data_IF_591498586026
#
_entry.id   IF_591498586026
#
_cell.length_a   1.000
_cell.length_b   1.000
_cell.length_c   1.000
_cell.angle_alpha   90.00
_cell.angle_beta   90.00
_cell.angle_gamma   90.00
#
_symmetry.space_group_name_H-M   'P 1'
#
loop_
_entity.id
_entity.type
_entity.pdbx_description
1 polymer ?
#
# COMPACT_ATOMS: atom_id res chain seq x y z
N UNK A 1 87.06 12.89 12.57
CA UNK A 1 86.24 14.17 12.92
C UNK A 1 84.93 13.75 12.85
N UNK A 2 84.67 14.08 14.16
CA UNK A 2 84.24 15.45 15.17
C UNK A 2 82.54 15.25 14.03
N UNK A 3 81.29 14.57 14.86
CA UNK A 3 80.03 15.03 15.61
C UNK A 3 79.61 15.59 14.81
N UNK A 4 78.17 14.76 15.13
CA UNK A 4 76.95 15.20 15.18
C UNK A 4 76.12 16.37 15.61
N UNK A 5 74.95 16.62 14.91
CA UNK A 5 73.77 17.17 15.90
C UNK A 5 72.68 17.27 14.62
N UNK A 6 71.17 17.02 15.48
CA UNK A 6 69.89 17.34 15.41
C UNK A 6 69.45 18.44 15.47
N UNK A 7 68.41 19.24 15.03
CA UNK A 7 67.50 20.08 15.31
C UNK A 7 67.23 21.35 14.30
N UNK A 8 66.69 22.41 14.26
CA UNK A 8 65.18 22.08 14.33
C UNK A 8 64.09 23.55 13.70
N UNK A 9 62.95 23.66 13.90
CA UNK A 9 62.48 24.80 13.94
C UNK A 9 61.33 25.77 12.82
N UNK A 10 60.63 25.64 12.67
CA UNK A 10 59.33 26.95 12.81
C UNK A 10 59.85 28.26 12.12
N UNK A 11 58.83 28.50 11.73
CA UNK A 11 58.18 29.96 11.34
C UNK A 11 56.88 29.79 10.94
N UNK A 12 55.53 30.89 11.35
CA UNK A 12 54.51 31.28 10.95
C UNK A 12 54.26 32.61 10.55
N UNK A 13 53.55 32.78 9.47
CA UNK A 13 52.95 33.92 9.42
C UNK A 13 51.32 33.98 9.34
N UNK A 14 50.62 34.62 10.09
CA UNK A 14 49.36 35.52 9.95
C UNK A 14 49.94 37.39 9.46
N UNK A 15 48.89 37.39 8.36
CA UNK A 15 48.46 38.66 8.22
C UNK A 15 46.70 38.72 8.09
N UNK A 16 46.29 39.69 8.39
CA UNK A 16 44.89 39.68 8.17
C UNK A 16 44.87 40.96 7.46
N UNK A 17 44.04 41.58 6.84
CA UNK A 17 43.56 42.42 5.91
C UNK A 17 41.78 42.28 5.79
N UNK A 18 41.11 43.38 6.36
CA UNK A 18 39.61 43.50 6.22
C UNK A 18 39.36 44.05 5.08
N UNK A 19 38.60 43.94 4.33
CA UNK A 19 37.13 44.88 3.52
C UNK A 19 36.48 44.38 2.53
N UNK A 20 35.41 44.03 2.18
CA UNK A 20 33.95 43.58 2.22
C UNK A 20 33.93 43.83 0.60
N UNK A 21 33.63 42.70 -0.41
CA UNK A 21 32.11 43.01 -1.01
C UNK A 21 31.64 41.49 -1.36
N UNK A 22 30.65 41.19 -1.43
CA UNK A 22 29.65 40.00 -1.29
C UNK A 22 30.06 38.76 -2.57
N UNK A 23 29.62 37.86 -2.08
CA UNK A 23 28.89 36.84 -2.43
C UNK A 23 28.73 35.90 -1.73
N UNK A 24 27.47 35.23 -0.99
CA UNK A 24 27.27 34.43 -0.49
C UNK A 24 27.08 33.05 -1.44
N UNK A 25 27.82 32.32 -1.48
CA UNK A 25 27.96 30.52 -1.62
C UNK A 25 27.40 30.27 -0.68
N UNK A 26 25.58 30.10 -0.57
CA UNK A 26 24.74 29.32 0.19
C UNK A 26 24.62 28.41 -1.57
N UNK A 27 25.63 27.65 -1.46
CA UNK A 27 25.38 25.77 -1.86
C UNK A 27 24.16 25.07 -0.92
N UNK A 28 23.01 25.88 -1.15
CA UNK A 28 21.96 24.63 -0.68
C UNK A 28 22.34 23.39 -1.77
N UNK A 29 22.80 22.56 -1.57
CA UNK A 29 22.66 21.02 -2.17
C UNK A 29 21.33 20.22 -1.65
N UNK A 30 20.29 21.23 -2.28
CA UNK A 30 18.90 20.52 -2.36
C UNK A 30 19.27 19.43 -3.94
N UNK A 31 19.57 18.11 -3.63
CA UNK A 31 19.31 16.81 -4.16
C UNK A 31 17.60 16.56 -4.05
N UNK A 32 16.74 17.69 -5.57
CA UNK A 32 15.80 16.97 -5.07
C UNK A 32 16.01 15.51 -5.85
N UNK A 33 15.62 14.76 -4.55
CA UNK A 33 15.15 13.60 -4.84
C UNK A 33 14.00 13.33 -5.59
N UNK A 34 14.78 13.16 -7.38
CA UNK A 34 13.13 12.87 -8.24
C UNK A 34 12.93 10.88 -7.55
N UNK A 35 11.48 11.63 -6.61
CA UNK A 35 10.98 10.19 -6.67
C UNK A 35 10.69 9.44 -7.77
N UNK A 36 10.76 8.21 -8.07
CA UNK A 36 10.44 7.30 -8.65
C UNK A 36 9.25 7.20 -9.28
N UNK A 37 8.58 7.62 -10.31
CA UNK A 37 6.81 7.26 -10.32
C UNK A 37 6.19 6.40 -9.58
N UNK A 38 4.68 6.39 -9.31
CA UNK A 38 4.76 5.20 -8.87
C UNK A 38 4.20 3.82 -9.41
N UNK A 39 4.72 2.73 -9.32
CA UNK A 39 4.69 2.05 -9.48
C UNK A 39 3.01 0.73 -9.59
N UNK A 40 2.17 0.35 -10.67
CA UNK A 40 1.45 -0.63 -10.88
C UNK A 40 1.02 -1.43 -10.42
N UNK A 41 0.68 -2.61 -9.62
CA UNK A 41 0.32 -3.70 -9.26
C UNK A 41 -0.62 -4.22 -8.99
N UNK A 42 -0.64 -5.25 -9.08
CA UNK A 42 -2.18 -6.34 -9.04
C UNK A 42 -2.15 -7.41 -7.86
N UNK A 43 -3.43 -7.27 -7.34
CA UNK A 43 -3.73 -8.70 -6.76
C UNK A 43 -5.33 -8.77 -7.37
N UNK A 44 -5.30 -9.60 -8.27
CA UNK A 44 -6.50 -10.42 -8.57
C UNK A 44 -6.51 -12.08 -8.75
N UNK A 45 -7.51 -12.51 -8.85
CA UNK A 45 -7.74 -13.79 -9.23
C UNK A 45 -7.47 -14.54 -10.65
N UNK A 46 -7.61 -13.26 -11.17
CA UNK A 46 -7.62 -13.71 -13.20
C UNK A 46 -6.31 -14.73 -13.47
N UNK A 47 -6.38 -15.79 -14.19
CA UNK A 47 -5.26 -17.05 -14.48
C UNK A 47 -5.30 -17.46 -15.81
N UNK A 48 -6.22 -16.43 -16.09
CA UNK A 48 -5.83 -16.49 -18.24
C UNK A 48 -4.66 -16.64 -18.93
N UNK A 49 -4.06 -16.84 -19.58
CA UNK A 49 -2.81 -16.40 -20.47
C UNK A 49 -2.83 -15.62 -21.20
N UNK A 50 -4.00 -14.70 -21.35
CA UNK A 50 -3.50 -13.44 -22.24
C UNK A 50 -3.31 -12.46 -20.73
N UNK A 51 -4.15 -12.46 -19.51
CA UNK A 51 -4.09 -11.75 -18.65
C UNK A 51 -2.18 -11.85 -18.19
N UNK A 52 -2.08 -13.38 -17.60
CA UNK A 52 -0.71 -13.22 -17.21
C UNK A 52 0.22 -13.06 -18.68
N UNK A 53 0.01 -13.15 -19.51
CA UNK A 53 1.32 -12.93 -21.04
C UNK A 53 1.05 -11.27 -21.04
N UNK A 54 0.02 -10.28 -20.57
CA UNK A 54 0.05 -8.98 -20.59
C UNK A 54 0.56 -8.50 -19.31
N UNK A 55 0.49 -8.79 -18.13
CA UNK A 55 0.93 -8.54 -16.73
C UNK A 55 2.73 -8.81 -17.00
N UNK A 56 3.28 -9.33 -17.52
CA UNK A 56 4.39 -10.18 -17.78
C UNK A 56 5.12 -9.52 -18.83
N UNK A 57 4.86 -9.25 -20.02
CA UNK A 57 5.12 -8.10 -21.40
C UNK A 57 5.30 -6.52 -20.35
N UNK A 58 4.15 -5.98 -19.33
CA UNK A 58 4.05 -4.64 -18.78
C UNK A 58 4.90 -4.53 -17.56
N UNK A 59 5.30 -5.91 -17.04
CA UNK A 59 6.48 -6.08 -15.79
C UNK A 59 5.35 -5.53 -14.40
N UNK A 60 3.91 -5.97 -14.59
CA UNK A 60 3.16 -5.15 -13.30
C UNK A 60 3.68 -6.31 -12.18
N UNK A 61 3.70 -5.99 -11.37
CA UNK A 61 4.00 -6.76 -10.32
C UNK A 61 2.73 -7.72 -9.40
N UNK A 62 2.85 -8.57 -9.22
CA UNK A 62 1.96 -9.50 -8.52
C UNK A 62 2.26 -9.03 -6.74
N UNK A 63 0.93 -8.65 -6.14
CA UNK A 63 1.02 -8.52 -4.57
C UNK A 63 0.55 -10.05 -4.36
N UNK A 64 0.75 -10.61 -3.59
CA UNK A 64 0.73 -12.30 -2.84
C UNK A 64 0.08 -11.92 -1.96
N UNK A 65 -0.81 -12.11 -1.00
CA UNK A 65 -1.21 -12.28 0.42
C UNK A 65 -1.24 -13.76 1.22
N UNK A 66 -1.85 -13.72 1.98
CA UNK A 66 -2.18 -15.04 2.62
C UNK A 66 -3.50 -14.27 3.84
N UNK A 67 -4.38 -14.57 3.95
CA UNK A 67 -5.54 -14.55 4.65
C UNK A 67 -6.46 -15.01 5.61
N UNK A 68 -6.41 -14.24 6.93
CA UNK A 68 -7.11 -14.91 8.40
C UNK A 68 -7.86 -16.14 8.23
N UNK A 69 -8.65 -16.10 7.31
CA UNK A 69 -10.07 -17.49 7.24
C UNK A 69 -8.96 -18.76 6.76
N UNK A 70 -7.82 -18.59 6.51
CA UNK A 70 -6.33 -20.06 6.42
C UNK A 70 -6.02 -20.25 7.40
N UNK A 71 -5.70 -19.48 8.05
CA UNK A 71 -4.69 -19.66 8.85
C UNK A 71 -4.75 -19.10 10.81
N UNK A 72 -5.92 -18.29 10.93
CA UNK A 72 -6.19 -18.13 12.26
C UNK A 72 -6.85 -19.30 12.71
N UNK A 73 -6.88 -19.40 14.30
CA UNK A 73 -7.47 -20.83 14.76
C UNK A 73 -9.32 -20.34 15.02
N UNK A 74 -10.00 -20.62 14.60
CA UNK A 74 -11.02 -20.15 15.11
C UNK A 74 -11.84 -20.56 16.42
N UNK A 75 -10.94 -21.65 16.68
CA UNK A 75 -11.05 -22.19 18.09
C UNK A 75 -10.70 -21.46 19.26
N UNK A 76 -9.22 -21.17 19.07
CA UNK A 76 -8.44 -19.90 20.14
C UNK A 76 -8.26 -18.55 19.26
N UNK A 77 -9.02 -17.66 19.70
CA UNK A 77 -9.32 -16.75 19.34
C UNK A 77 -7.86 -15.97 19.69
N UNK A 78 -6.99 -14.78 18.45
CA UNK A 78 -6.36 -14.26 18.80
C UNK A 78 -4.98 -15.45 18.46
N UNK A 79 -4.98 -16.33 18.06
CA UNK A 79 -3.84 -16.90 17.60
C UNK A 79 -4.19 -17.32 16.24
N UNK A 80 -2.68 -18.25 15.96
CA UNK A 80 -2.99 -18.96 14.68
C UNK A 80 -2.23 -20.29 14.06
N UNK A 81 -2.35 -20.79 13.63
CA UNK A 81 -1.93 -22.13 13.27
C UNK A 81 -0.19 -22.28 11.94
N UNK A 82 0.55 -22.22 12.89
CA UNK A 82 1.97 -21.96 11.80
C UNK A 82 2.01 -23.28 10.96
N UNK A 83 1.78 -24.09 10.68
CA UNK A 83 1.14 -25.10 9.51
C UNK A 83 0.25 -24.18 8.68
N UNK A 84 -0.63 -23.80 8.66
CA UNK A 84 -1.91 -23.69 7.63
C UNK A 84 -1.42 -22.22 7.29
N UNK A 85 -0.59 -21.15 8.11
CA UNK A 85 -0.03 -20.53 7.48
C UNK A 85 1.27 -20.56 6.57
N UNK A 86 2.23 -21.59 7.18
CA UNK A 86 2.88 -22.19 6.49
C UNK A 86 2.78 -22.71 4.76
N UNK A 87 1.70 -23.63 5.09
CA UNK A 87 0.84 -23.55 3.41
C UNK A 87 0.48 -22.59 2.70
N UNK A 88 0.01 -21.72 3.09
CA UNK A 88 -0.44 -19.99 3.21
C UNK A 88 0.74 -19.13 1.65
N UNK A 89 1.54 -19.56 2.91
CA UNK A 89 2.93 -19.13 2.74
C UNK A 89 3.86 -19.93 0.90
N UNK A 90 3.62 -21.28 1.28
CA UNK A 90 3.99 -22.04 0.49
C UNK A 90 3.02 -21.86 -1.14
N UNK A 91 1.50 -21.51 -1.18
CA UNK A 91 0.97 -21.17 -1.95
C UNK A 91 0.72 -19.67 -2.71
N UNK A 92 1.15 -18.52 -2.19
CA UNK A 92 1.66 -17.12 -2.53
C UNK A 92 3.23 -17.54 -2.80
N UNK A 93 4.48 -17.78 -2.25
CA UNK A 93 6.20 -17.87 -2.57
C UNK A 93 6.10 -19.63 -2.62
N UNK A 94 5.67 -20.33 -3.61
CA UNK A 94 6.71 -21.63 -3.44
C UNK A 94 8.04 -21.54 -2.86
N UNK A 95 9.12 -20.96 -3.41
CA UNK A 95 10.54 -20.58 -3.03
C UNK A 95 10.37 -19.74 -1.86
N UNK A 96 10.61 -20.37 -0.77
CA UNK A 96 11.27 -19.42 -0.13
C UNK A 96 12.40 -18.22 0.06
N UNK A 97 13.66 -18.45 -1.43
CA UNK A 97 14.18 -17.34 -1.36
C UNK A 97 13.39 -16.05 -2.60
N UNK A 98 12.16 -16.67 -2.35
CA UNK A 98 11.56 -15.40 -4.11
C UNK A 98 11.47 -13.89 -3.16
N UNK A 99 11.54 -13.07 -4.08
CA UNK A 99 11.37 -11.81 -3.40
C UNK A 99 9.97 -11.07 -3.94
N UNK A 100 9.62 -9.89 -3.57
CA UNK A 100 8.24 -9.40 -4.30
C UNK A 100 7.70 -8.72 -2.75
N UNK A 101 6.28 -9.26 -3.51
CA UNK A 101 5.75 -7.96 -2.31
C UNK A 101 4.04 -8.67 -1.97
N UNK A 102 4.17 -9.00 -0.95
CA UNK A 102 2.88 -9.08 -0.26
C UNK A 102 2.43 -8.38 0.63
N UNK A 103 0.95 -8.66 1.16
CA UNK A 103 0.15 -8.52 2.00
C UNK A 103 -0.60 -9.49 3.64
N UNK A 104 -0.41 -9.35 4.28
CA UNK A 104 -0.88 -9.92 5.38
C UNK A 104 -2.95 -9.79 5.53
N UNK A 105 -3.82 -10.59 5.49
CA UNK A 105 -5.03 -9.82 5.51
C UNK A 105 -5.62 -10.38 6.66
N UNK A 106 -5.54 -9.44 7.87
CA UNK A 106 -6.09 -10.33 8.99
C UNK A 106 -7.27 -8.85 9.77
N UNK A 107 -8.69 -9.38 9.47
CA UNK A 107 -9.65 -8.35 8.86
C UNK A 107 -10.32 -8.22 10.79
N UNK A 108 -11.53 -8.24 10.61
CA UNK A 108 -12.53 -8.38 11.68
C UNK A 108 -12.63 -9.39 12.52
N UNK A 109 -12.95 -9.53 13.86
CA UNK A 109 -12.73 -8.46 14.50
C UNK A 109 -11.28 -8.07 15.29
N UNK A 110 -10.21 -8.41 14.62
CA UNK A 110 -8.93 -8.08 15.32
C UNK A 110 -8.57 -6.47 14.86
N UNK A 111 -8.62 -6.52 13.73
CA UNK A 111 -8.97 -4.97 13.58
C UNK A 111 -10.16 -3.62 13.67
N UNK A 112 -10.94 -3.96 14.69
CA UNK A 112 -12.03 -3.69 14.99
C UNK A 112 -11.30 -3.07 16.62
N UNK A 113 -10.66 -4.07 17.38
CA UNK A 113 -10.11 -4.15 18.53
C UNK A 113 -8.98 -2.94 18.65
N UNK A 114 -8.10 -3.59 17.70
CA UNK A 114 -7.11 -2.53 17.19
C UNK A 114 -7.51 -0.79 17.09
N UNK A 115 -9.05 -0.37 16.53
CA UNK A 115 -9.16 0.96 16.30
C UNK A 115 -9.51 1.50 17.29
N UNK A 116 -10.28 0.52 17.92
CA UNK A 116 -11.97 1.52 18.65
C UNK A 116 -11.67 0.80 19.90
N UNK A 117 -10.72 0.03 20.43
CA UNK A 117 -10.86 0.13 21.83
C UNK A 117 -9.53 0.87 22.57
N UNK A 118 -9.60 1.07 24.04
CA UNK A 118 -8.45 1.25 24.29
C UNK A 118 -6.82 0.42 24.53
N UNK A 119 -6.12 1.01 24.42
CA UNK A 119 -4.51 0.27 24.63
C UNK A 119 -4.46 -0.29 25.73
N UNK A 120 -5.17 -0.32 26.72
CA UNK A 120 -4.94 -1.02 27.79
C UNK A 120 -6.25 -2.51 27.93
N UNK A 121 -6.73 -2.11 27.20
CA UNK A 121 -7.39 -3.34 27.34
C UNK A 121 -7.09 -5.04 26.80
N UNK A 122 -7.59 -5.59 26.99
CA UNK A 122 -7.02 -7.48 26.81
C UNK A 122 -7.48 -7.42 25.29
N UNK A 123 -8.47 -7.28 24.53
CA UNK A 123 -8.21 -7.98 23.20
C UNK A 123 -7.89 -6.72 22.29
N UNK A 124 -7.18 -5.50 22.80
CA UNK A 124 -6.36 -4.62 22.14
C UNK A 124 -4.69 -5.28 21.78
N UNK A 125 -4.39 -5.50 23.43
CA UNK A 125 -3.14 -5.79 23.43
C UNK A 125 -3.42 -7.45 22.84
N UNK A 126 -3.85 -8.30 22.63
CA UNK A 126 -3.92 -9.47 22.42
C UNK A 126 -4.17 -9.67 20.38
N UNK A 127 -5.14 -8.59 19.86
CA UNK A 127 -4.92 -8.29 19.04
C UNK A 127 -3.43 -7.40 18.12
N UNK A 128 -2.65 -7.09 19.14
CA UNK A 128 -1.58 -6.30 18.83
C UNK A 128 -0.28 -7.36 18.66
N UNK A 129 -0.31 -8.26 20.00
CA UNK A 129 0.48 -9.65 19.98
C UNK A 129 0.02 -10.20 18.47
N UNK A 130 -0.94 -10.81 17.79
CA UNK A 130 -1.00 -12.00 16.95
C UNK A 130 -0.76 -11.36 15.59
N UNK A 131 -0.75 -9.77 15.26
CA UNK A 131 -0.51 -8.98 14.12
C UNK A 131 1.35 -9.27 14.33
N UNK A 132 1.73 -8.69 15.36
CA UNK A 132 2.97 -8.95 15.75
C UNK A 132 3.72 -10.13 15.29
N UNK A 133 3.14 -11.40 15.69
CA UNK A 133 3.17 -12.85 15.97
C UNK A 133 3.09 -13.11 14.39
N UNK A 134 2.20 -13.27 14.01
CA UNK A 134 2.03 -13.36 12.58
C UNK A 134 3.48 -13.03 11.03
N UNK A 135 2.96 -11.40 11.71
CA UNK A 135 4.18 -10.36 10.98
C UNK A 135 5.87 -10.76 11.09
N UNK A 136 6.16 -11.67 12.52
CA UNK A 136 7.59 -12.57 12.33
C UNK A 136 7.69 -13.40 11.79
N UNK A 137 6.39 -14.12 11.95
CA UNK A 137 6.43 -15.72 11.42
C UNK A 137 6.11 -15.75 9.67
N UNK A 138 5.80 -14.67 9.20
CA UNK A 138 5.93 -14.60 7.53
C UNK A 138 6.66 -14.40 7.22
N UNK A 139 7.75 -13.06 7.65
CA UNK A 139 9.31 -12.52 7.42
C UNK A 139 10.18 -13.33 7.63
N UNK A 140 9.74 -14.34 9.10
CA UNK A 140 10.78 -15.51 9.17
C UNK A 140 11.14 -16.54 7.90
N UNK A 141 9.90 -16.67 7.26
CA UNK A 141 9.81 -17.97 6.52
C UNK A 141 9.94 -17.66 5.17
N UNK A 142 9.70 -15.88 4.89
CA UNK A 142 9.97 -15.15 3.54
C UNK A 142 10.72 -14.27 3.87
N UNK A 143 12.20 -14.31 4.00
CA UNK A 143 12.54 -12.84 4.38
C UNK A 143 12.76 -11.90 3.18
N UNK A 144 12.50 -12.40 1.91
CA UNK A 144 13.18 -11.57 0.78
C UNK A 144 11.90 -11.12 0.51
N UNK A 145 10.52 -11.46 0.90
CA UNK A 145 9.26 -10.69 0.64
C UNK A 145 9.39 -9.37 1.74
N UNK A 146 8.71 -8.16 0.95
CA UNK A 146 8.18 -7.30 1.80
C UNK A 146 6.88 -7.23 1.76
N UNK A 147 6.64 -7.68 3.36
CA UNK A 147 5.62 -7.60 4.22
C UNK A 147 4.77 -6.01 4.94
N UNK A 148 3.16 -6.19 4.78
CA UNK A 148 2.69 -5.42 5.65
C UNK A 148 1.34 -5.75 5.49
N UNK A 149 0.82 -4.53 6.58
CA UNK A 149 -0.71 -5.71 6.75
C UNK A 149 -2.04 -4.81 5.66
N UNK A 150 -2.75 -5.53 5.09
CA UNK A 150 -4.17 -4.86 4.02
C UNK A 150 -4.88 -3.80 5.58
N UNK A 151 -4.84 -2.71 4.92
CA UNK A 151 -6.10 -1.35 5.87
C UNK A 151 -4.86 -0.37 6.63
N UNK A 152 -3.82 -0.68 6.87
CA UNK A 152 -3.21 -0.22 8.05
C UNK A 152 -1.69 0.44 6.92
N UNK A 153 -1.63 2.33 7.52
CA UNK A 153 -2.37 2.35 8.32
C UNK A 153 -3.81 2.81 8.39
N UNK A 154 -5.06 2.90 9.06
CA UNK A 154 -6.20 2.98 8.57
C UNK A 154 -6.66 4.25 8.17
N UNK A 155 -7.55 4.00 6.90
CA UNK A 155 -8.46 5.60 5.82
C UNK A 155 -9.94 5.76 6.54
N UNK A 156 -10.10 6.69 6.54
CA UNK A 156 -11.69 6.86 6.33
C UNK A 156 -12.52 7.73 5.69
N UNK A 157 -13.37 7.62 5.29
CA UNK A 157 -14.57 8.21 4.25
C UNK A 157 -15.21 9.30 5.07
N UNK A 158 -15.64 9.01 6.34
CA UNK A 158 -16.37 10.00 7.39
C UNK A 158 -15.47 10.22 8.70
N UNK A 159 -15.12 11.99 8.78
CA UNK A 159 -14.36 12.14 9.86
C UNK A 159 -13.19 12.21 9.38
N UNK A 160 -13.11 12.60 8.62
CA UNK A 160 -11.00 12.82 8.18
C UNK A 160 -10.88 13.86 8.83
N UNK A 161 -10.57 13.89 10.28
CA UNK A 161 -9.94 14.57 11.49
C UNK A 161 -8.47 13.75 11.78
N UNK A 162 -7.55 15.24 12.15
CA UNK A 162 -6.52 14.86 13.43
C UNK A 162 -6.66 13.37 14.36
N UNK A 163 -8.18 13.52 14.78
CA UNK A 163 -8.14 12.39 16.39
C UNK A 163 -8.73 11.20 15.08
N UNK A 164 -8.91 10.81 13.97
CA UNK A 164 -9.10 9.82 13.63
C UNK A 164 -7.49 9.36 13.00
N UNK A 165 -6.97 10.43 12.31
CA UNK A 165 -5.95 10.09 11.78
C UNK A 165 -4.72 9.56 13.01
N UNK A 166 -4.89 10.53 13.98
CA UNK A 166 -3.70 9.70 14.81
C UNK A 166 -4.11 8.44 15.93
N UNK A 167 -4.99 7.72 15.42
CA UNK A 167 -5.03 6.43 15.66
C UNK A 167 -4.05 5.72 15.13
N UNK A 168 -2.93 5.78 14.16
CA UNK A 168 -2.10 5.53 13.64
C UNK A 168 -0.99 5.25 15.09
N UNK A 169 -1.06 5.46 16.14
CA UNK A 169 -0.49 5.97 17.08
C UNK A 169 -0.79 4.33 18.01
N UNK A 170 -1.59 3.77 17.82
CA UNK A 170 -2.34 2.68 18.30
C UNK A 170 -1.62 1.40 17.65
N UNK A 171 -1.10 1.47 16.49
CA UNK A 171 -0.68 0.61 15.49
C UNK A 171 0.80 0.75 15.15
N UNK A 172 1.49 1.85 16.07
CA UNK A 172 2.86 2.00 15.44
C UNK A 172 4.00 0.85 15.98
N UNK A 173 3.92 -0.07 16.76
CA UNK A 173 4.73 -1.36 16.56
C UNK A 173 4.85 -2.00 15.16
N UNK A 174 3.33 -2.41 14.69
CA UNK A 174 3.11 -2.99 13.50
C UNK A 174 3.56 -2.36 12.26
N UNK A 175 3.56 -0.78 12.43
CA UNK A 175 4.11 0.31 11.19
C UNK A 175 5.30 0.16 10.82
N UNK A 176 6.18 -0.05 12.29
CA UNK A 176 7.82 -0.25 12.36
C UNK A 176 8.11 -1.24 11.71
N UNK A 177 7.74 -2.35 12.30
CA UNK A 177 8.12 -3.82 12.06
C UNK A 177 7.62 -4.56 10.64
N UNK A 178 6.46 -3.58 9.98
CA UNK A 178 6.01 -3.82 8.25
C UNK A 178 7.21 -3.50 7.24
N UNK A 179 7.34 -3.72 6.36
CA UNK A 179 8.36 -3.32 5.64
C UNK A 179 7.72 -2.14 4.76
N UNK A 180 6.37 -2.36 4.34
CA UNK A 180 5.51 -1.57 3.80
C UNK A 180 4.16 -1.34 3.81
N UNK A 181 3.83 -0.38 3.59
CA UNK A 181 1.81 0.27 4.31
C UNK A 181 1.51 -0.14 3.12
N UNK A 182 0.04 -0.70 3.00
CA UNK A 182 -1.37 -1.25 2.26
C UNK A 182 -2.74 -0.38 2.78
N UNK A 183 -2.53 1.14 2.82
CA UNK A 183 -3.82 1.77 3.25
C UNK A 183 -4.64 1.17 2.15
N UNK A 184 -5.95 0.69 2.63
CA UNK A 184 -6.83 0.67 1.48
C UNK A 184 -7.74 1.95 1.09
N UNK A 185 -8.04 2.59 -0.38
CA UNK A 185 -8.82 3.84 -0.62
C UNK A 185 -10.01 3.82 -1.49
N UNK A 186 -10.99 2.23 -0.50
CA UNK A 186 -11.87 2.28 -1.78
C UNK A 186 -13.13 3.24 -2.12
N UNK A 187 -13.72 3.39 -3.19
CA UNK A 187 -15.05 4.34 -3.69
C UNK A 187 -16.05 3.74 -2.65
N UNK A 188 -16.94 4.18 -1.99
CA UNK A 188 -17.91 3.76 -1.93
C UNK A 188 -19.37 4.65 -2.07
N UNK A 189 -19.56 6.06 -2.53
CA UNK A 189 -20.54 6.26 -2.71
C UNK A 189 -20.35 7.33 -4.54
N UNK A 190 -21.46 7.77 -5.42
CA UNK A 190 -21.40 8.32 -6.29
C UNK A 190 -22.89 8.42 -6.50
N UNK A 191 -23.08 9.49 -5.46
CA UNK A 191 -24.52 10.10 -5.87
C UNK A 191 -25.42 11.51 -6.38
N UNK A 192 -24.27 12.35 -6.34
CA UNK A 192 -24.42 13.25 -6.84
C UNK A 192 -22.83 13.79 -7.57
N UNK A 193 -21.91 13.64 -7.36
CA UNK A 193 -20.94 13.58 -8.88
C UNK A 193 -19.37 12.93 -7.81
N UNK A 194 -18.63 11.96 -8.86
CA UNK A 194 -17.84 11.66 -7.96
C UNK A 194 -16.47 12.56 -7.85
N UNK A 195 -16.91 13.80 -8.44
CA UNK A 195 -15.82 14.55 -7.95
C UNK A 195 -16.16 15.09 -6.62
N UNK A 196 -17.07 15.91 -6.25
CA UNK A 196 -17.74 16.46 -4.83
C UNK A 196 -17.51 15.70 -3.63
N UNK A 197 -18.00 14.48 -3.93
CA UNK A 197 -18.36 13.68 -3.21
C UNK A 197 -16.74 12.72 -2.68
N UNK A 198 -15.58 12.49 -3.53
CA UNK A 198 -14.23 11.35 -3.54
C UNK A 198 -13.33 12.09 -3.47
N UNK A 199 -13.27 13.70 -4.44
CA UNK A 199 -11.58 14.03 -4.80
C UNK A 199 -11.09 14.51 -2.95
N UNK A 200 -12.02 15.23 -2.17
CA UNK A 200 -11.27 15.70 -0.86
C UNK A 200 -11.07 14.18 -0.21
N UNK A 201 -11.80 13.09 -0.29
CA UNK A 201 -11.84 12.10 0.75
C UNK A 201 -10.15 11.34 0.49
N UNK A 202 -10.02 11.03 -0.85
CA UNK A 202 -8.49 10.17 -1.78
C UNK A 202 -7.78 11.42 -1.51
N UNK A 203 -7.94 12.68 -1.25
CA UNK A 203 -6.33 13.69 -1.62
C UNK A 203 -6.24 13.87 0.08
N UNK A 204 -6.76 13.62 0.71
CA UNK A 204 -6.52 13.96 2.06
C UNK A 204 -6.16 12.61 2.95
N UNK A 205 -7.16 11.43 2.76
CA UNK A 205 -6.55 9.99 2.93
C UNK A 205 -4.88 10.27 2.64
N UNK A 206 -4.56 9.85 1.37
CA UNK A 206 -3.14 10.06 0.83
C UNK A 206 -2.55 10.92 1.21
N UNK A 207 -3.11 11.90 1.69
CA UNK A 207 -1.23 12.79 2.18
C UNK A 207 -1.61 12.79 3.67
N UNK A 208 -2.35 11.73 4.28
CA UNK A 208 -2.33 11.64 5.77
C UNK A 208 -1.64 10.32 6.03
N UNK A 209 -2.03 9.46 4.77
CA UNK A 209 -0.74 7.95 4.85
C UNK A 209 0.58 8.46 4.50
N UNK A 210 0.93 8.93 3.52
CA UNK A 210 2.47 9.68 3.17
C UNK A 210 2.86 10.67 4.32
N UNK A 211 2.03 11.04 4.80
CA UNK A 211 2.90 12.14 6.38
C UNK A 211 2.49 11.19 7.06
N UNK A 212 1.99 9.97 7.42
CA UNK A 212 2.54 8.79 8.53
C UNK A 212 3.60 7.76 7.82
N UNK A 213 3.95 7.45 6.44
CA UNK A 213 4.64 6.37 6.24
C UNK A 213 6.22 7.52 6.05
N UNK A 214 5.80 9.13 6.38
CA UNK A 214 7.31 9.73 6.70
C UNK A 214 7.95 9.61 7.73
N UNK A 215 7.21 9.56 8.86
CA UNK A 215 7.30 9.26 10.05
C UNK A 215 8.42 8.03 10.80
N UNK A 216 7.71 7.16 9.78
CA UNK A 216 8.40 5.46 9.78
C UNK A 216 9.71 5.36 8.53
N UNK A 217 9.66 5.69 7.97
CA UNK A 217 10.67 5.92 6.60
C UNK A 217 9.78 4.91 6.15
N UNK A 218 8.65 4.56 5.65
CA UNK A 218 8.19 3.18 4.97
C UNK A 218 7.43 3.74 3.33
N UNK A 219 7.24 3.16 2.66
CA UNK A 219 7.16 2.65 1.22
C UNK A 219 5.20 2.88 1.55
N UNK A 220 4.63 3.39 0.68
CA UNK A 220 2.91 3.42 0.90
C UNK A 220 2.21 2.38 -0.81
N UNK A 221 1.66 1.70 -0.52
CA UNK A 221 0.97 1.34 -2.00
C UNK A 221 -0.54 0.89 -1.55
N UNK A 222 -1.03 2.24 -2.02
CA UNK A 222 -2.73 1.91 -1.31
C UNK A 222 -3.42 0.95 -2.14
N UNK A 223 -4.34 0.32 -1.52
CA UNK A 223 -5.06 -0.54 -2.39
C UNK A 223 -6.60 0.16 -2.88
N UNK A 224 -7.10 -0.02 -4.02
CA UNK A 224 -8.10 0.62 -5.17
C UNK A 224 -8.54 -0.67 -5.48
N UNK A 225 -9.88 -0.36 -5.88
CA UNK A 225 -11.32 -1.47 -6.44
C UNK A 225 -11.21 -0.80 -7.65
N UNK A 226 -11.72 -1.50 -8.59
CA UNK A 226 -12.33 -0.88 -9.76
C UNK A 226 -13.84 -0.82 -9.61
N UNK A 227 -14.74 -1.51 -8.85
CA UNK A 227 -15.77 -1.52 -8.59
C UNK A 227 -16.11 -0.91 -7.26
N UNK A 228 -17.19 0.19 -6.87
CA UNK A 228 -17.93 0.58 -5.55
C UNK A 228 -17.84 -0.29 -4.69
N UNK A 229 -17.43 0.16 -3.48
CA UNK A 229 -17.10 -0.97 -2.16
C UNK A 229 -18.41 -1.74 -1.89
N UNK A 230 -18.46 -3.11 -1.60
CA UNK A 230 -19.89 -3.70 -1.59
C UNK A 230 -20.49 -3.68 0.11
N UNK A 231 -20.30 -2.78 0.57
CA UNK A 231 -20.76 -2.29 2.04
C UNK A 231 -21.70 -1.08 1.57
N UNK A 232 -21.62 -0.59 -0.09
CA UNK A 232 -22.93 0.16 0.04
C UNK A 232 -24.08 -0.36 -0.72
N UNK A 233 -24.87 -0.26 -0.13
CA UNK A 233 -26.24 -1.61 -0.53
C UNK A 233 -27.31 -0.95 -2.15
N UNK A 234 -26.97 0.41 -2.57
CA UNK A 234 -27.61 1.06 -3.43
C UNK A 234 -26.38 0.75 -4.66
N UNK A 235 -25.21 0.90 -5.28
CA UNK A 235 -24.28 0.58 -5.77
C UNK A 235 -22.82 -0.17 -5.65
N UNK A 236 -23.16 -0.95 -4.39
CA UNK A 236 -21.94 -1.76 -4.52
C UNK A 236 -21.70 -2.65 -5.41
N UNK A 237 -20.39 -3.29 -5.39
CA UNK A 237 -20.78 -3.86 -6.66
C UNK A 237 -20.36 -3.22 -8.03
N UNK A 238 -21.36 -2.63 -7.96
CA UNK A 238 -21.08 -1.37 -9.65
C UNK A 238 -20.01 -1.49 -10.05
N UNK A 239 -19.71 -1.32 -11.05
CA UNK A 239 -18.20 -0.71 -12.17
C UNK A 239 -18.37 0.90 -11.68
N UNK A 240 -16.91 1.31 -11.08
CA UNK A 240 -16.77 2.59 -11.18
C UNK A 240 -16.15 3.39 -13.00
N UNK A 241 -17.31 4.02 -13.52
CA UNK A 241 -16.87 4.49 -14.81
C UNK A 241 -15.33 4.84 -15.09
N UNK A 242 -15.05 4.75 -16.79
CA UNK A 242 -13.95 5.52 -16.76
C UNK A 242 -13.15 6.78 -16.23
N UNK A 243 -14.39 7.60 -16.27
CA UNK A 243 -13.89 8.65 -16.07
C UNK A 243 -13.64 9.25 -14.59
N UNK A 244 -14.90 8.47 -13.64
CA UNK A 244 -14.17 8.74 -12.32
C UNK A 244 -13.12 7.91 -11.81
N UNK A 245 -12.70 6.68 -12.70
CA UNK A 245 -11.78 5.89 -12.10
C UNK A 245 -10.75 6.35 -12.56
N UNK A 246 -10.08 7.45 -13.82
CA UNK A 246 -9.41 8.27 -14.28
C UNK A 246 -8.91 8.88 -13.02
N UNK A 247 -10.22 9.89 -12.37
CA UNK A 247 -9.89 11.07 -11.83
C UNK A 247 -9.91 10.17 -10.46
N UNK A 248 -10.27 9.33 -9.72
CA UNK A 248 -9.41 8.38 -8.70
C UNK A 248 -8.04 7.97 -8.46
N UNK A 249 -7.86 7.53 -9.72
CA UNK A 249 -6.27 7.10 -9.97
C UNK A 249 -5.63 7.92 -10.04
N UNK A 250 -5.52 9.10 -10.51
CA UNK A 250 -4.78 10.57 -10.81
C UNK A 250 -4.70 11.59 -9.57
N UNK A 251 -5.77 11.04 -8.67
CA UNK A 251 -5.83 12.17 -7.09
C UNK A 251 -4.96 11.32 -6.19
N UNK A 252 -4.82 10.40 -5.83
CA UNK A 252 -4.15 9.17 -5.43
C UNK A 252 -2.46 9.85 -6.02
N UNK A 253 -2.30 9.26 -7.17
CA UNK A 253 -1.42 9.52 -7.85
C UNK A 253 -0.49 10.72 -7.66
N UNK A 254 -1.04 12.06 -7.49
CA UNK A 254 -0.63 13.46 -7.85
C UNK A 254 -1.01 13.64 -6.20
N UNK A 255 -1.43 13.04 -5.37
CA UNK A 255 -1.40 13.78 -3.50
C UNK A 255 0.53 13.83 -3.26
N UNK A 256 0.29 14.67 -2.70
CA UNK A 256 2.38 14.59 -1.86
C UNK A 256 2.09 14.60 -0.48
N UNK A 257 2.85 14.63 -0.08
CA UNK A 257 3.35 15.07 1.43
C UNK A 257 4.80 15.40 1.41
N UNK A 258 5.35 16.23 1.36
CA UNK A 258 6.63 16.92 1.62
C UNK A 258 7.07 15.87 0.62
N UNK A 259 7.02 16.51 -0.44
CA UNK A 259 7.24 16.28 -2.15
C UNK A 259 7.13 14.58 -1.76
N UNK A 260 7.12 13.89 -1.50
CA UNK A 260 6.59 12.31 -1.16
C UNK A 260 5.12 12.26 -1.70
N UNK A 261 5.35 11.04 -2.55
CA UNK A 261 4.35 10.80 -3.01
C UNK A 261 4.14 9.30 -2.79
N UNK A 262 3.05 8.43 -3.38
CA UNK A 262 3.11 7.09 -3.21
C UNK A 262 4.21 6.03 -3.81
N UNK A 263 4.68 5.38 -3.03
CA UNK A 263 5.43 4.35 -4.06
C UNK A 263 4.73 3.29 -4.82
N UNK A 264 3.53 2.98 -4.60
CA UNK A 264 2.39 2.29 -6.20
C UNK A 264 1.35 2.45 -5.62
N UNK A 265 0.12 1.93 -6.26
CA UNK A 265 -0.95 1.51 -6.06
C UNK A 265 -1.36 0.33 -6.37
N UNK A 266 -2.25 -0.58 -5.53
CA UNK A 266 -2.60 -2.10 -6.28
C UNK A 266 -3.98 -1.97 -6.35
N UNK A 267 -4.17 -2.35 -7.63
CA UNK A 267 -5.48 -2.82 -8.30
C UNK A 267 -5.53 -4.19 -7.43
N UNK A 268 -7.14 -4.00 -6.64
CA UNK A 268 -7.30 -5.30 -5.54
C UNK A 268 -8.94 -5.46 -6.69
N UNK A 269 -9.09 -6.67 -7.11
CA UNK A 269 -10.11 -7.60 -8.15
C UNK A 269 -10.43 -8.76 -7.74
N UNK A 270 -11.40 -9.12 -7.86
CA UNK A 270 -11.76 -10.43 -7.38
C UNK A 270 -13.16 -10.32 -7.94
N UNK A 271 -13.08 -10.28 -9.50
CA UNK A 271 -14.38 -10.40 -10.68
C UNK A 271 -14.61 -12.09 -10.82
N UNK A 272 -13.46 -12.58 -10.85
CA UNK A 272 -13.56 -14.25 -11.20
C UNK A 272 -14.18 -14.77 -9.79
N UNK A 273 -13.92 -14.52 -8.73
CA UNK A 273 -14.40 -15.03 -7.22
C UNK A 273 -16.02 -14.60 -7.16
N UNK A 274 -16.51 -13.23 -7.70
CA UNK A 274 -17.52 -12.71 -7.53
C UNK A 274 -18.57 -13.46 -8.80
N UNK A 275 -17.96 -13.77 -10.38
CA UNK A 275 -18.56 -14.86 -10.86
C UNK A 275 -18.90 -15.95 -10.51
N UNK A 276 -18.28 -16.80 -9.84
CA UNK A 276 -18.36 -17.39 -9.48
C UNK A 276 -19.30 -18.56 -8.28
N UNK A 277 -19.42 -17.53 -7.25
CA UNK A 277 -20.33 -17.23 -6.22
C UNK A 277 -21.35 -16.19 -7.19
N UNK A 278 -22.22 -16.31 -8.45
CA UNK A 278 -23.05 -15.65 -8.52
C UNK A 278 -23.34 -14.30 -8.24
N UNK A 279 -22.59 -13.27 -8.07
CA UNK A 279 -22.75 -11.98 -7.48
C UNK A 279 -23.81 -11.14 -8.59
N UNK A 280 -24.77 -10.66 -8.00
CA UNK A 280 -26.46 -10.49 -8.63
C UNK A 280 -26.03 -9.29 -9.37
N UNK A 281 -25.16 -8.64 -9.08
CA UNK A 281 -24.75 -6.98 -9.91
C UNK A 281 -23.74 -7.46 -10.96
N UNK A 282 -22.68 -7.79 -10.78
CA UNK A 282 -21.85 -8.55 -12.13
C UNK A 282 -22.85 -9.23 -13.08
N UNK A 283 -23.31 -10.60 -12.26
CA UNK A 283 -24.54 -11.25 -13.27
C UNK A 283 -25.20 -10.24 -14.61
N UNK A 284 -26.28 -9.53 -13.36
CA UNK A 284 -26.73 -8.55 -14.49
C UNK A 284 -26.28 -7.89 -15.17
N UNK A 285 -24.50 -7.21 -14.89
CA UNK A 285 -23.93 -6.86 -15.84
C UNK A 285 -23.50 -7.20 -17.13
N UNK A 286 -23.50 -8.73 -17.13
CA UNK A 286 -23.01 -10.02 -17.84
C UNK A 286 -24.01 -10.30 -19.21
N UNK A 287 -25.47 -10.12 -18.26
CA UNK A 287 -26.73 -10.40 -19.12
C UNK A 287 -27.04 -9.20 -20.09
N UNK A 288 -27.23 -8.07 -19.34
CA UNK A 288 -27.09 -7.01 -20.19
C UNK A 288 -26.52 -6.34 -21.13
N UNK A 289 -25.41 -6.89 -21.06
CA UNK A 289 -24.14 -6.83 -22.22
C UNK A 289 -23.75 -7.68 -23.17
N UNK A 290 -24.67 -8.69 -22.62
CA UNK A 290 -24.92 -10.23 -23.68
C UNK A 290 -23.40 -10.61 -23.79
N UNK A 291 -22.62 -10.62 -22.59
CA UNK A 291 -21.31 -11.48 -22.46
C UNK A 291 -21.54 -12.99 -22.29
N UNK A 292 -21.16 -13.91 -23.13
CA UNK A 292 -21.58 -15.27 -23.18
C UNK A 292 -20.01 -16.03 -22.98
N UNK A 293 -18.67 -15.36 -22.85
CA UNK A 293 -17.74 -15.68 -22.35
C UNK A 293 -16.96 -14.68 -21.50
N UNK A 294 -17.18 -15.16 -20.08
CA UNK A 294 -16.53 -14.00 -18.65
C UNK A 294 -14.82 -14.27 -19.06
N UNK A 295 -14.37 -15.04 -18.97
CA UNK A 295 -12.75 -14.94 -18.97
C UNK A 295 -12.45 -14.10 -20.24
N UNK A 296 -12.46 -14.20 -21.68
CA UNK A 296 -12.36 -13.23 -21.89
C UNK A 296 -12.99 -11.36 -22.20
N UNK A 297 -14.28 -11.45 -21.52
CA UNK A 297 -14.75 -9.83 -20.88
C UNK A 297 -13.75 -9.58 -19.75
N UNK A 298 -13.78 -10.61 -18.88
CA UNK A 298 -12.14 -10.09 -17.50
C UNK A 298 -11.53 -9.81 -18.01
N UNK A 299 -10.71 -10.57 -18.88
CA UNK A 299 -9.02 -10.35 -19.21
C UNK A 299 -9.43 -9.01 -20.15
N UNK A 300 -10.19 -8.24 -20.70
CA UNK A 300 -10.60 -7.42 -21.12
C UNK A 300 -10.65 -6.20 -20.55
N UNK A 301 -11.16 -6.34 -19.05
CA UNK A 301 -11.48 -5.46 -18.20
C UNK A 301 -10.56 -5.22 -17.39
N UNK A 302 -10.12 -5.63 -16.98
CA UNK A 302 -8.53 -5.90 -16.04
C UNK A 302 -7.47 -5.20 -16.36
N UNK A 303 -7.16 -5.55 -18.26
CA UNK A 303 -5.99 -4.99 -18.68
C UNK A 303 -6.23 -3.22 -19.17
N UNK A 304 -7.83 -3.29 -19.34
CA UNK A 304 -8.42 -2.16 -19.62
C UNK A 304 -8.03 -1.38 -18.34
N UNK A 305 -8.48 -1.51 -17.36
CA UNK A 305 -8.22 -0.85 -16.00
C UNK A 305 -6.47 -0.51 -15.85
N UNK A 306 -5.56 -1.58 -15.75
CA UNK A 306 -4.56 -1.36 -15.71
C UNK A 306 -3.76 -0.43 -16.62
N UNK A 307 -4.18 -0.51 -17.64
CA UNK A 307 -3.25 0.20 -19.13
C UNK A 307 -4.17 1.63 -18.69
N UNK A 308 -5.31 1.79 -18.05
CA UNK A 308 -5.78 3.14 -17.95
C UNK A 308 -4.66 3.80 -16.78
N UNK A 309 -4.82 2.92 -15.32
CA UNK A 309 -3.84 3.30 -14.53
C UNK A 309 -2.24 3.48 -14.72
N UNK A 310 -1.74 3.14 -15.18
CA UNK A 310 -0.53 2.85 -16.16
C UNK A 310 -0.40 4.57 -16.99
N UNK A 311 -1.36 5.05 -17.39
CA UNK A 311 -1.36 6.65 -17.92
C UNK A 311 -1.72 7.77 -17.12
N UNK A 312 -2.49 7.37 -15.83
CA UNK A 312 -2.61 8.05 -15.10
C UNK A 312 -1.45 8.78 -14.26
N UNK A 313 -0.58 7.22 -13.72
CA UNK A 313 0.79 7.78 -13.44
C UNK A 313 2.18 8.04 -13.78
N UNK A 314 1.73 7.85 -15.31
CA UNK A 314 2.89 8.39 -16.67
C UNK A 314 3.18 9.62 -16.70
#
# INVERSE_FOLDING_TARGET
MITKLFTVLITVFLLACIGNDKKQSFISSEVKNIQAKPQILICSDNKSKTFVDFINREKIQFVQFVNDGQFIDSKVPFTFSEDLLLKELQRAYPDPKSSGIAYIDIEYPYTDYLLKENITSSNYKKSVKLFLDVLSFVKKERPNVKWGYYGIPFTTYWGRDKKFYDQYKKVDEIIKKSDILFPSIYIFYNNVSFNLENKGYLKENTEEMLRIASLYNKKVYPFVMSRYHPSNKSIGNEQIDNSDYKTYISTIAKAEYKNKHIDGLVLWNADGYAYRVNEPVLKKELEKNKIGNFDAFYDQYIIGLLSLMKKEVE
#
